data_IF_607236387957
#
_entry.id   IF_607236387957
#
_cell.length_a   1.000
_cell.length_b   1.000
_cell.length_c   1.000
_cell.angle_alpha   90.00
_cell.angle_beta   90.00
_cell.angle_gamma   90.00
#
_symmetry.space_group_name_H-M   'P 1'
#
loop_
_entity.id
_entity.type
_entity.pdbx_description
1 polymer ?
#
# COMPACT_ATOMS: atom_id res chain seq x y z
N UNK A 1 19.86 -3.57 11.49
CA UNK A 1 20.37 -2.15 10.58
C UNK A 1 18.85 -1.38 11.84
N UNK A 2 20.03 -0.09 11.59
CA UNK A 2 19.01 0.96 12.52
C UNK A 2 18.35 1.54 11.56
N UNK A 3 17.25 2.04 12.32
CA UNK A 3 15.30 2.72 11.01
C UNK A 3 16.30 3.91 10.41
N UNK A 4 17.24 4.41 10.92
CA UNK A 4 18.39 5.55 10.17
C UNK A 4 18.19 4.90 8.60
N UNK A 5 19.22 4.00 8.65
CA UNK A 5 19.57 3.57 7.12
C UNK A 5 18.66 3.71 6.10
N UNK A 6 17.56 3.22 6.57
CA UNK A 6 16.43 3.20 5.22
C UNK A 6 15.93 4.80 4.83
N UNK A 7 16.30 5.68 5.86
CA UNK A 7 15.77 7.26 5.19
C UNK A 7 17.13 7.51 4.30
N UNK A 8 18.26 7.10 4.99
CA UNK A 8 19.56 7.50 4.20
C UNK A 8 19.72 7.18 3.08
N UNK A 9 19.23 6.03 2.61
CA UNK A 9 18.94 4.99 0.99
C UNK A 9 17.66 6.37 0.39
N UNK A 10 16.60 6.53 1.03
CA UNK A 10 15.69 7.28 0.59
C UNK A 10 16.22 8.21 0.31
N UNK A 11 16.56 8.90 0.78
CA UNK A 11 17.61 10.64 0.79
C UNK A 11 18.85 10.53 -0.50
N UNK A 12 19.20 9.32 -0.27
CA UNK A 12 20.15 9.06 -1.59
C UNK A 12 19.48 9.16 -2.41
N UNK A 13 18.57 8.45 -2.88
CA UNK A 13 17.96 7.76 -4.06
C UNK A 13 17.18 8.86 -4.64
N UNK A 14 16.51 10.11 -3.62
CA UNK A 14 15.74 11.28 -3.72
C UNK A 14 16.86 11.96 -4.18
N UNK A 15 18.30 12.04 -4.22
CA UNK A 15 19.39 13.52 -4.76
C UNK A 15 19.83 12.76 -5.70
N UNK A 16 20.10 11.52 -5.96
CA UNK A 16 20.23 10.81 -7.09
C UNK A 16 19.49 10.89 -8.51
N UNK A 17 18.27 10.96 -8.13
CA UNK A 17 17.14 11.07 -8.59
C UNK A 17 17.01 12.96 -9.71
N UNK A 18 17.14 13.36 -8.44
CA UNK A 18 17.00 15.00 -8.64
C UNK A 18 18.46 15.60 -9.76
N UNK A 19 19.48 15.11 -9.25
CA UNK A 19 20.83 14.97 -10.09
C UNK A 19 20.96 14.56 -11.63
N UNK A 20 20.19 13.82 -11.70
CA UNK A 20 20.01 12.79 -12.74
C UNK A 20 18.87 13.90 -13.65
N UNK A 21 18.09 14.18 -13.29
CA UNK A 21 16.81 15.21 -13.95
C UNK A 21 17.69 16.77 -14.43
N UNK A 22 18.57 16.93 -13.31
CA UNK A 22 19.00 18.57 -13.65
C UNK A 22 20.26 18.10 -14.49
N UNK A 23 20.97 16.63 -15.02
CA UNK A 23 22.43 16.86 -15.45
C UNK A 23 21.85 15.61 -16.66
N UNK A 24 21.03 14.84 -16.66
CA UNK A 24 20.95 14.06 -17.59
C UNK A 24 21.84 12.56 -17.83
N UNK A 25 22.84 12.93 -16.76
CA UNK A 25 23.61 11.68 -16.53
C UNK A 25 22.70 10.48 -16.43
N UNK A 26 23.40 9.09 -17.43
CA UNK A 26 22.92 8.19 -17.37
C UNK A 26 23.72 7.22 -16.62
N UNK A 27 24.25 7.43 -16.32
CA UNK A 27 24.87 6.42 -14.91
C UNK A 27 24.66 6.78 -13.77
N UNK A 28 24.13 7.86 -13.22
CA UNK A 28 23.56 8.49 -11.97
C UNK A 28 22.34 7.40 -12.22
N UNK A 29 21.84 7.46 -13.39
CA UNK A 29 20.77 7.06 -13.11
C UNK A 29 20.63 5.37 -13.28
N UNK A 30 21.61 4.85 -13.91
CA UNK A 30 22.00 3.17 -13.57
C UNK A 30 22.76 3.03 -11.90
N UNK A 31 23.00 3.78 -11.61
CA UNK A 31 23.10 3.77 -10.26
C UNK A 31 22.01 3.34 -9.25
N UNK A 32 21.17 4.43 -9.68
CA UNK A 32 19.43 4.73 -8.82
C UNK A 32 18.67 3.53 -9.07
N UNK A 33 18.54 2.70 -10.30
CA UNK A 33 18.19 1.54 -10.75
C UNK A 33 19.27 0.57 -9.85
N UNK A 34 20.01 0.38 -9.71
CA UNK A 34 20.71 -0.72 -9.19
C UNK A 34 20.39 -0.40 -8.01
N UNK A 35 20.10 0.45 -7.23
CA UNK A 35 19.73 0.60 -6.06
C UNK A 35 18.43 0.30 -5.42
N UNK A 36 18.07 0.69 -6.32
CA UNK A 36 16.61 0.21 -6.26
C UNK A 36 16.34 -1.08 -6.25
N UNK A 37 16.49 -1.53 -7.41
CA UNK A 37 16.55 -3.39 -7.91
C UNK A 37 17.54 -3.99 -6.63
N UNK A 38 18.69 -3.75 -6.08
CA UNK A 38 19.50 -4.45 -5.29
C UNK A 38 18.95 -3.96 -3.90
N UNK A 39 18.57 -3.12 -3.34
CA UNK A 39 18.18 -2.76 -2.08
C UNK A 39 16.61 -2.57 -1.46
N UNK A 40 15.97 -1.66 -2.62
CA UNK A 40 14.42 -1.65 -2.00
C UNK A 40 13.91 -3.01 -1.56
N UNK A 41 13.44 -4.04 -2.67
CA UNK A 41 12.89 -5.20 -2.83
C UNK A 41 13.27 -5.96 -1.72
N UNK A 42 14.48 -6.21 -2.08
CA UNK A 42 14.87 -7.64 -1.54
C UNK A 42 15.21 -7.62 -0.04
N UNK A 43 15.29 -5.93 0.04
CA UNK A 43 15.22 -5.77 1.80
C UNK A 43 14.38 -5.74 2.38
N UNK A 44 13.18 -5.33 1.93
CA UNK A 44 11.91 -5.74 2.09
C UNK A 44 11.38 -7.42 1.98
N UNK A 45 11.69 -8.11 1.33
CA UNK A 45 11.80 -9.32 1.52
C UNK A 45 12.04 -9.80 2.33
N UNK A 46 13.60 -9.75 2.74
CA UNK A 46 14.44 -10.56 3.72
C UNK A 46 13.96 -9.71 5.13
N UNK A 47 13.00 -8.70 5.16
CA UNK A 47 12.68 -8.28 6.79
C UNK A 47 10.80 -8.11 6.82
N UNK A 48 10.37 -8.80 6.16
CA UNK A 48 9.16 -9.73 6.47
C UNK A 48 9.08 -10.21 7.45
N UNK A 49 10.17 -10.90 8.21
CA UNK A 49 10.03 -11.59 9.53
C UNK A 49 11.41 -11.66 9.83
N UNK A 50 11.47 -11.38 11.56
CA UNK A 50 13.03 -11.27 12.05
C UNK A 50 12.88 -12.09 13.09
N UNK A 51 13.70 -12.93 13.55
CA UNK A 51 14.58 -13.71 15.08
C UNK A 51 14.67 -12.70 15.60
N UNK A 52 13.85 -12.85 17.30
CA UNK A 52 13.71 -12.61 18.55
C UNK A 52 14.88 -13.19 19.26
N UNK A 53 15.47 -12.68 20.18
CA UNK A 53 16.99 -12.65 21.01
C UNK A 53 16.21 -14.23 22.09
N UNK A 54 14.61 -14.56 22.42
CA UNK A 54 13.92 -15.34 22.65
C UNK A 54 13.81 -16.66 21.98
N UNK A 55 15.14 -17.00 20.78
CA UNK A 55 14.46 -17.95 19.85
C UNK A 55 13.36 -18.06 19.22
N UNK A 56 12.40 -16.75 19.21
CA UNK A 56 11.16 -16.88 18.43
C UNK A 56 11.25 -16.15 16.96
N UNK A 57 10.25 -15.91 16.34
CA UNK A 57 10.33 -15.05 15.26
C UNK A 57 8.99 -14.07 15.21
N UNK A 58 9.42 -12.69 15.01
CA UNK A 58 8.58 -11.80 14.51
C UNK A 58 7.86 -11.77 13.05
N UNK A 59 6.76 -11.35 12.80
CA UNK A 59 6.00 -11.53 11.67
C UNK A 59 6.00 -9.81 11.29
N UNK A 60 7.26 -8.76 10.93
CA UNK A 60 7.30 -7.29 11.01
C UNK A 60 6.32 -6.91 10.07
N UNK A 61 5.84 -7.59 8.54
CA UNK A 61 5.27 -6.67 7.73
C UNK A 61 4.52 -8.11 6.91
N UNK A 62 3.11 -8.39 6.33
CA UNK A 62 2.55 -8.94 5.70
C UNK A 62 2.58 -9.19 4.60
N UNK A 63 3.07 -10.25 3.75
CA UNK A 63 2.70 -10.46 2.18
C UNK A 63 3.18 -12.24 2.22
N UNK A 64 2.59 -12.73 1.18
CA UNK A 64 2.86 -14.08 0.88
C UNK A 64 4.26 -14.56 1.30
N UNK A 65 4.74 -15.23 1.75
CA UNK A 65 6.31 -15.32 2.05
C UNK A 65 6.55 -16.50 2.25
N UNK A 66 7.89 -17.41 3.18
CA UNK A 66 7.98 -18.42 3.36
C UNK A 66 9.46 -17.91 4.53
N UNK A 67 9.51 -18.03 5.57
CA UNK A 67 10.06 -18.01 6.83
C UNK A 67 10.51 -19.45 7.54
N UNK A 68 12.00 -19.57 7.17
CA UNK A 68 12.94 -21.06 7.91
C UNK A 68 13.71 -20.23 9.08
N UNK A 69 13.55 -20.79 10.15
CA UNK A 69 14.52 -20.57 11.38
C UNK A 69 14.60 -21.86 12.42
N UNK A 70 15.59 -21.31 13.14
CA UNK A 70 15.49 -22.48 14.29
C UNK A 70 15.30 -22.09 15.84
N UNK A 71 14.20 -22.90 16.37
CA UNK A 71 14.09 -22.54 18.01
C UNK A 71 14.43 -23.75 18.35
N UNK A 72 15.92 -23.21 19.35
CA UNK A 72 17.15 -23.87 19.73
C UNK A 72 17.53 -24.80 18.19
N UNK A 73 17.53 -26.36 18.98
CA UNK A 73 18.14 -27.19 17.82
C UNK A 73 16.85 -27.49 16.67
N UNK A 74 15.29 -27.06 16.39
CA UNK A 74 14.47 -27.36 16.08
C UNK A 74 14.22 -26.16 14.66
N UNK A 75 14.42 -27.08 13.76
CA UNK A 75 14.19 -26.34 12.83
C UNK A 75 12.32 -26.23 12.73
N UNK A 76 12.31 -24.87 11.96
CA UNK A 76 10.71 -24.27 11.95
C UNK A 76 10.45 -23.50 10.81
N UNK A 77 9.29 -23.95 10.17
CA UNK A 77 8.88 -23.08 8.98
C UNK A 77 7.77 -22.48 8.77
N UNK A 78 7.39 -20.92 8.56
CA UNK A 78 6.16 -20.51 9.13
C UNK A 78 6.35 -19.79 7.55
N UNK A 79 4.98 -20.35 6.58
CA UNK A 79 4.31 -19.96 5.41
C UNK A 79 3.27 -18.99 5.85
N UNK A 80 3.19 -17.53 4.91
CA UNK A 80 2.20 -16.84 4.77
C UNK A 80 1.21 -16.73 3.76
N UNK A 81 0.02 -16.86 3.59
CA UNK A 81 -1.15 -16.97 2.78
C UNK A 81 -2.00 -15.68 2.89
N UNK A 82 -2.01 -15.44 1.86
CA UNK A 82 -3.06 -14.03 2.52
C UNK A 82 -2.68 -12.90 1.28
N UNK A 83 -3.89 -12.15 1.10
CA UNK A 83 -4.28 -11.47 -0.44
C UNK A 83 -4.21 -9.74 0.41
N UNK A 84 -2.96 -9.29 1.23
CA UNK A 84 -2.99 -8.53 1.95
C UNK A 84 -2.30 -7.56 0.97
N UNK A 85 -2.44 -6.44 1.07
CA UNK A 85 -3.27 -5.32 1.62
C UNK A 85 -4.60 -4.72 1.31
N UNK A 86 -5.17 -6.17 0.11
CA UNK A 86 -6.44 -5.72 -0.26
C UNK A 86 -7.48 -6.71 0.55
N UNK A 87 -6.90 -7.44 1.37
CA UNK A 87 -7.72 -8.26 2.18
C UNK A 87 -7.53 -7.99 3.46
N UNK A 88 -8.63 -8.12 4.47
CA UNK A 88 -8.15 -8.31 6.09
C UNK A 88 -7.56 -9.01 6.89
N UNK A 89 -7.44 -10.32 5.83
CA UNK A 89 -7.64 -11.56 6.77
C UNK A 89 -5.82 -12.16 6.37
N UNK A 90 -4.94 -12.69 7.17
CA UNK A 90 -3.84 -13.35 7.04
C UNK A 90 -3.53 -14.58 7.51
N UNK A 91 -3.32 -15.57 7.26
CA UNK A 91 -2.68 -17.04 7.49
C UNK A 91 -1.73 -17.18 7.43
N UNK A 92 -1.04 -17.79 8.85
CA UNK A 92 0.28 -18.24 8.86
C UNK A 92 0.15 -19.82 9.21
N UNK A 93 0.56 -20.50 8.51
CA UNK A 93 1.26 -22.22 8.48
C UNK A 93 2.44 -21.93 9.72
N UNK A 94 2.47 -22.39 10.19
CA UNK A 94 3.65 -22.97 11.64
C UNK A 94 4.07 -24.23 11.57
N UNK A 95 5.21 -24.91 11.12
CA UNK A 95 5.42 -25.87 10.89
C UNK A 95 7.02 -26.29 11.65
N UNK A 96 7.12 -26.99 12.96
CA UNK A 96 8.13 -27.44 13.36
C UNK A 96 8.12 -29.06 13.08
N UNK A 97 9.62 -29.08 12.88
CA UNK A 97 9.97 -30.54 12.55
C UNK A 97 9.29 -31.32 13.98
N UNK A 98 9.94 -30.99 14.74
CA UNK A 98 9.46 -31.59 15.74
C UNK A 98 8.39 -30.73 16.90
N UNK A 99 7.62 -31.18 17.77
CA UNK A 99 7.09 -30.21 19.18
C UNK A 99 7.92 -29.15 19.56
N UNK A 100 8.05 -28.09 19.52
CA UNK A 100 9.00 -26.83 20.58
C UNK A 100 7.95 -25.78 20.68
N UNK A 101 8.64 -25.47 21.98
CA UNK A 101 8.03 -23.83 22.28
C UNK A 101 8.65 -22.79 21.89
N UNK A 102 7.84 -21.89 21.23
CA UNK A 102 8.89 -20.55 20.64
C UNK A 102 7.37 -19.20 20.66
N UNK A 103 7.98 -18.28 20.86
CA UNK A 103 6.99 -16.87 20.81
C UNK A 103 7.05 -16.91 19.34
N UNK A 104 5.59 -16.39 18.90
CA UNK A 104 5.17 -15.69 17.63
C UNK A 104 5.02 -14.63 17.66
N UNK A 105 6.04 -13.58 17.70
CA UNK A 105 5.31 -11.97 17.28
C UNK A 105 4.73 -11.32 16.61
N UNK A 106 3.65 -10.73 16.41
CA UNK A 106 2.27 -10.55 15.15
C UNK A 106 2.29 -8.84 15.01
N UNK A 107 3.05 -8.53 14.14
CA UNK A 107 2.64 -6.74 14.22
C UNK A 107 1.43 -6.58 13.82
N UNK A 108 0.67 -5.77 14.65
CA UNK A 108 -0.66 -4.76 14.87
C UNK A 108 -0.44 -3.83 14.17
N UNK A 109 -0.75 -3.42 13.07
CA UNK A 109 -1.00 -2.53 12.86
C UNK A 109 -1.62 -1.50 13.36
N UNK A 110 -1.00 0.32 13.30
CA UNK A 110 -1.96 1.04 14.09
C UNK A 110 -3.70 1.04 13.88
N UNK A 111 -4.37 1.37 12.61
CA UNK A 111 -5.31 1.24 11.96
C UNK A 111 -6.00 0.15 12.36
N UNK A 112 -5.37 -1.28 12.88
CA UNK A 112 -6.51 -2.21 12.88
C UNK A 112 -6.91 -2.11 14.08
N UNK A 113 -7.79 -1.23 14.63
CA UNK A 113 -8.64 -1.31 15.70
C UNK A 113 -9.49 -2.74 15.63
N UNK A 114 -9.77 -3.49 17.37
CA UNK A 114 -10.57 -4.44 16.78
C UNK A 114 -9.85 -5.77 16.38
N UNK A 115 -8.54 -5.73 16.12
CA UNK A 115 -7.99 -6.82 15.41
C UNK A 115 -7.90 -8.02 15.98
N UNK A 116 -7.75 -8.92 15.52
CA UNK A 116 -8.11 -10.60 16.20
C UNK A 116 -6.78 -11.55 15.85
N UNK A 117 -6.44 -12.59 17.07
CA UNK A 117 -5.72 -13.94 16.33
C UNK A 117 -6.62 -15.04 16.82
N UNK A 118 -6.60 -15.78 15.96
CA UNK A 118 -7.00 -17.24 16.50
C UNK A 118 -5.87 -18.28 16.19
N UNK A 119 -5.83 -19.47 16.93
CA UNK A 119 -5.20 -20.54 16.73
C UNK A 119 -5.76 -21.58 16.53
N UNK A 120 -5.64 -22.72 15.00
CA UNK A 120 -6.51 -24.22 14.87
C UNK A 120 -7.92 -23.40 14.86
N UNK A 121 -7.79 -24.30 15.32
CA UNK A 121 -9.81 -23.93 15.40
C UNK A 121 -10.53 -23.46 16.74
N UNK A 122 -9.51 -22.39 17.43
CA UNK A 122 -9.46 -21.66 18.55
C UNK A 122 -10.39 -20.35 18.71
N UNK A 123 -11.06 -20.03 19.83
CA UNK A 123 -11.60 -18.54 19.47
C UNK A 123 -10.99 -17.86 19.62
N UNK A 124 -11.12 -16.77 18.19
CA UNK A 124 -10.53 -15.30 18.30
C UNK A 124 -10.30 -14.59 19.22
N UNK A 125 -9.36 -14.09 19.56
CA UNK A 125 -8.39 -13.77 20.76
C UNK A 125 -8.23 -12.14 20.53
N UNK A 126 -8.50 -11.06 21.32
CA UNK A 126 -8.08 -9.91 20.95
C UNK A 126 -7.18 -9.41 20.61
N UNK A 127 -6.38 -8.97 20.13
CA UNK A 127 -4.85 -8.15 19.55
C UNK A 127 -5.10 -5.80 19.69
N UNK A 128 -3.99 -6.12 20.69
CA UNK A 128 -3.79 -4.44 20.65
C UNK A 128 -3.51 -4.01 19.60
N UNK A 129 -4.05 -2.72 19.37
CA UNK A 129 -3.28 -2.22 17.93
C UNK A 129 -2.18 -0.99 18.17
N UNK A 130 -1.36 -1.23 17.06
CA UNK A 130 -0.13 0.21 16.92
C UNK A 130 1.11 -0.46 17.75
N UNK A 131 1.22 -2.23 17.95
CA UNK A 131 2.58 -2.69 18.37
C UNK A 131 2.55 -4.12 17.88
N UNK A 132 3.15 -5.45 18.52
CA UNK A 132 3.09 -6.85 18.43
C UNK A 132 2.37 -7.69 19.58
N UNK A 133 1.98 -7.99 19.01
CA UNK A 133 1.11 -9.73 19.68
C UNK A 133 1.73 -10.77 19.93
N UNK A 134 1.69 -10.84 21.11
CA UNK A 134 3.42 -12.24 21.72
C UNK A 134 1.95 -13.57 21.96
N UNK A 135 2.41 -14.23 20.79
CA UNK A 135 1.84 -15.61 20.80
C UNK A 135 2.82 -16.65 21.68
N UNK A 136 2.54 -16.85 22.41
CA UNK A 136 3.67 -17.79 23.27
C UNK A 136 3.01 -19.32 23.94
N UNK A 137 3.77 -20.15 22.87
CA UNK A 137 2.93 -21.74 22.67
C UNK A 137 3.81 -23.00 22.57
N UNK A 138 3.48 -23.64 23.09
CA UNK A 138 4.19 -25.47 22.82
C UNK A 138 3.89 -25.33 21.36
N UNK A 139 4.34 -25.65 20.45
CA UNK A 139 3.86 -26.00 19.06
C UNK A 139 3.89 -27.59 18.68
N UNK A 140 2.98 -27.89 18.59
CA UNK A 140 3.13 -29.84 18.84
C UNK A 140 2.99 -30.14 17.20
N UNK A 141 2.77 -29.79 16.55
CA UNK A 141 3.26 -29.73 14.94
C UNK A 141 2.39 -29.08 13.75
N UNK A 142 2.22 -28.93 13.16
CA UNK A 142 1.86 -28.06 12.20
C UNK A 142 -0.12 -27.29 13.01
N UNK A 143 0.21 -25.79 12.86
CA UNK A 143 -0.41 -25.39 13.51
C UNK A 143 -1.07 -24.34 12.76
N UNK A 144 -2.15 -23.11 12.29
CA UNK A 144 -2.30 -22.71 11.27
C UNK A 144 -2.63 -21.34 12.54
N UNK A 145 -2.57 -20.51 12.23
CA UNK A 145 -2.67 -18.28 13.11
C UNK A 145 -3.34 -18.22 12.10
N UNK A 146 -4.45 -17.42 12.40
CA UNK A 146 -5.34 -16.64 11.68
C UNK A 146 -5.25 -15.32 12.10
N UNK A 147 -5.21 -14.23 11.40
CA UNK A 147 -4.99 -13.02 11.92
C UNK A 147 -5.88 -12.57 10.88
N UNK A 148 -7.20 -11.26 11.87
CA UNK A 148 -7.77 -10.88 11.11
C UNK A 148 -7.79 -9.37 11.15
N UNK A 149 -7.78 -8.34 10.68
CA UNK A 149 -7.61 -6.63 10.69
C UNK A 149 -8.79 -6.36 10.04
N UNK A 150 -9.77 -5.97 10.94
CA UNK A 150 -10.59 -5.03 10.39
C UNK A 150 -10.42 -3.62 9.86
N UNK A 151 -10.68 -4.06 8.30
CA UNK A 151 -10.77 -2.61 7.63
C UNK A 151 -11.47 -1.56 7.70
N UNK A 152 -11.85 -0.70 8.39
CA UNK A 152 -13.17 0.05 8.38
C UNK A 152 -12.45 1.54 7.01
N UNK A 153 -13.69 1.93 6.39
CA UNK A 153 -13.13 3.48 5.59
C UNK A 153 -13.12 3.99 6.37
N UNK A 154 -12.24 5.10 6.12
CA UNK A 154 -11.52 6.75 6.95
C UNK A 154 -11.30 7.42 5.63
N UNK A 155 -11.93 8.97 5.96
CA UNK A 155 -11.27 9.98 5.37
C UNK A 155 -10.72 10.63 6.41
N UNK A 156 -9.65 11.37 5.89
CA UNK A 156 -8.67 11.63 6.10
C UNK A 156 -8.24 13.52 5.59
N UNK A 157 -7.95 14.72 6.69
CA UNK A 157 -8.00 15.94 5.85
C UNK A 157 -6.16 16.11 5.48
N UNK A 158 -6.22 16.88 4.49
CA UNK A 158 -5.14 17.33 3.71
C UNK A 158 -4.69 18.48 3.66
N UNK A 159 -3.93 19.00 3.09
CA UNK A 159 -3.85 20.45 2.67
C UNK A 159 -5.16 21.27 1.88
N UNK A 160 -5.37 22.14 2.15
CA UNK A 160 -6.30 23.07 1.91
C UNK A 160 -8.34 22.21 2.28
N UNK A 161 -7.93 21.48 3.66
CA UNK A 161 -8.90 20.97 4.14
C UNK A 161 -9.49 19.84 3.26
N UNK A 162 -8.35 19.52 1.69
CA UNK A 162 -8.79 18.42 0.98
C UNK A 162 -8.59 17.00 2.15
N UNK A 163 -9.80 16.72 1.44
CA UNK A 163 -10.00 14.76 1.88
C UNK A 163 -9.64 14.04 1.14
N UNK A 164 -8.88 12.45 1.56
CA UNK A 164 -8.29 11.59 0.94
C UNK A 164 -9.12 10.15 1.77
N UNK A 165 -9.22 9.31 0.68
CA UNK A 165 -9.97 8.12 0.77
C UNK A 165 -9.25 6.76 1.49
N UNK A 166 -9.22 6.51 2.77
CA UNK A 166 -8.12 5.36 3.14
C UNK A 166 -9.58 3.84 3.51
N UNK A 167 -8.33 2.79 3.30
CA UNK A 167 -9.33 1.87 4.41
C UNK A 167 -7.95 0.69 4.31
N UNK A 168 -7.76 0.73 6.25
CA UNK A 168 -6.61 -0.16 6.34
C UNK A 168 -5.23 0.50 5.86
N UNK A 169 -3.99 -0.39 5.06
CA UNK A 169 -3.34 0.11 5.13
C UNK A 169 -3.09 0.78 3.47
N UNK A 170 -4.38 1.14 2.80
CA UNK A 170 -4.22 1.61 1.42
C UNK A 170 -5.09 3.17 1.95
N UNK A 171 -4.72 3.68 0.79
CA UNK A 171 -4.73 5.42 0.23
C UNK A 171 -5.63 4.85 -1.26
N UNK A 172 -6.29 5.85 -1.43
CA UNK A 172 -7.32 5.47 -2.56
C UNK A 172 -7.05 6.26 -3.70
N UNK A 173 -7.19 6.54 -4.87
CA UNK A 173 -7.12 7.39 -6.07
C UNK A 173 -7.70 7.41 -7.06
N UNK A 174 -8.07 8.56 -7.39
CA UNK A 174 -8.92 8.45 -9.16
C UNK A 174 -7.63 8.17 -9.60
N UNK A 175 -7.80 7.06 -10.94
CA UNK A 175 -7.51 6.57 -12.11
C UNK A 175 -8.42 7.07 -13.59
N UNK A 176 -7.75 8.25 -13.89
CA UNK A 176 -8.62 8.64 -14.96
C UNK A 176 -8.04 7.79 -15.97
N UNK A 177 -8.52 8.10 -17.76
CA UNK A 177 -7.91 7.45 -18.61
C UNK A 177 -6.87 7.71 -18.91
N UNK A 178 -5.61 7.05 -19.80
CA UNK A 178 -4.24 7.44 -19.43
C UNK A 178 -3.67 7.57 -21.30
N UNK A 179 -3.49 8.76 -21.88
CA UNK A 179 -2.76 8.62 -22.40
C UNK A 179 -1.05 8.49 -22.46
N UNK A 180 -0.64 7.92 -23.23
CA UNK A 180 0.61 7.11 -22.93
C UNK A 180 1.59 7.77 -24.46
N UNK A 181 2.62 8.46 -24.22
CA UNK A 181 3.73 9.25 -25.35
C UNK A 181 4.71 8.50 -25.19
N UNK A 182 5.19 7.76 -25.76
CA UNK A 182 6.81 7.67 -25.75
C UNK A 182 8.25 8.77 -26.07
N UNK A 183 8.54 9.20 -25.67
CA UNK A 183 9.59 10.25 -25.55
C UNK A 183 11.12 9.52 -25.27
N UNK A 184 12.01 10.68 -25.70
CA UNK A 184 13.39 10.21 -25.78
C UNK A 184 13.76 8.91 -26.58
N UNK A 185 12.87 8.28 -27.39
CA UNK A 185 13.01 7.23 -27.96
C UNK A 185 14.67 6.91 -29.01
N UNK A 186 15.06 8.36 -29.20
CA UNK A 186 16.33 8.55 -29.67
C UNK A 186 17.43 8.67 -29.35
N UNK A 187 16.92 8.19 -27.54
CA UNK A 187 18.46 8.39 -26.94
C UNK A 187 18.56 6.81 -26.43
N UNK A 188 19.99 6.87 -25.74
CA UNK A 188 20.46 5.60 -25.84
C UNK A 188 19.69 5.34 -24.25
N UNK A 189 19.70 3.78 -24.31
CA UNK A 189 19.19 3.10 -23.26
C UNK A 189 17.68 3.49 -22.50
N UNK A 190 17.03 3.99 -23.76
CA UNK A 190 15.76 3.95 -24.07
C UNK A 190 14.71 3.28 -24.78
N UNK A 191 15.42 2.39 -25.12
CA UNK A 191 14.97 0.57 -26.00
C UNK A 191 13.73 0.35 -25.14
N UNK A 192 13.06 -0.24 -25.16
CA UNK A 192 11.85 -1.14 -25.17
C UNK A 192 12.85 -1.96 -24.57
N UNK A 193 11.83 -2.54 -22.98
CA UNK A 193 11.32 -2.32 -22.31
C UNK A 193 11.26 -0.85 -21.52
N UNK A 194 12.49 -0.49 -21.38
CA UNK A 194 13.28 0.44 -20.76
C UNK A 194 13.08 2.33 -21.15
N UNK A 195 11.42 2.31 -22.32
CA UNK A 195 11.42 3.36 -22.87
C UNK A 195 10.85 4.96 -21.81
N UNK A 196 11.20 5.74 -22.25
CA UNK A 196 10.13 7.09 -21.34
C UNK A 196 9.15 7.10 -22.12
N UNK A 197 8.30 7.42 -20.98
CA UNK A 197 7.06 8.04 -21.07
C UNK A 197 6.29 9.18 -20.85
N UNK A 198 5.84 9.77 -21.27
CA UNK A 198 5.05 10.97 -21.09
C UNK A 198 3.63 10.37 -20.56
N UNK A 199 2.61 10.47 -19.14
CA UNK A 199 1.70 10.03 -19.00
C UNK A 199 0.23 11.17 -19.02
N UNK A 200 -0.56 11.54 -19.67
CA UNK A 200 -1.57 11.98 -19.73
C UNK A 200 -2.93 11.68 -19.48
N UNK A 201 -3.63 12.18 -18.69
CA UNK A 201 -5.27 12.47 -18.72
C UNK A 201 -6.01 12.50 -19.82
N UNK A 202 -6.96 11.02 -20.53
CA UNK A 202 -7.58 11.35 -21.47
C UNK A 202 -8.91 11.96 -20.94
N UNK A 203 -9.28 11.49 -19.40
CA UNK A 203 -10.40 11.92 -18.95
C UNK A 203 -10.44 12.53 -17.96
N UNK A 204 -11.74 13.51 -17.27
CA UNK A 204 -11.55 14.17 -16.35
C UNK A 204 -11.12 14.11 -14.83
N UNK A 205 -10.47 14.19 -14.25
CA UNK A 205 -9.78 13.87 -12.75
C UNK A 205 -9.86 14.85 -11.71
N UNK A 206 -10.11 16.79 -12.23
CA UNK A 206 -10.64 17.59 -11.18
C UNK A 206 -11.51 17.34 -10.33
N UNK A 207 -12.06 16.59 -9.40
CA UNK A 207 -13.64 16.68 -9.41
C UNK A 207 -13.08 16.76 -7.72
N UNK A 208 -14.68 17.12 -7.13
CA UNK A 208 -14.88 17.48 -5.72
C UNK A 208 -15.37 16.14 -5.54
N UNK A 209 -15.45 15.47 -4.01
CA UNK A 209 -16.05 14.53 -3.58
C UNK A 209 -17.61 15.12 -2.90
N UNK A 210 -18.38 14.14 -3.30
CA UNK A 210 -19.77 14.26 -2.29
C UNK A 210 -19.58 13.74 -0.89
N UNK A 211 -19.09 13.33 -0.20
CA UNK A 211 -18.53 12.75 1.36
C UNK A 211 -19.03 13.13 2.58
N UNK A 212 -19.34 12.57 3.81
CA UNK A 212 -18.80 13.71 5.05
C UNK A 212 -17.98 13.00 5.20
N UNK A 213 -16.84 12.91 6.08
CA UNK A 213 -15.65 12.82 6.37
C UNK A 213 -15.75 11.78 8.05
N UNK A 214 -17.38 12.92 8.66
CA UNK A 214 -17.57 12.53 10.53
C UNK A 214 -18.13 10.94 9.85
N UNK A 215 -18.94 10.75 9.03
CA UNK A 215 -19.82 9.53 8.20
C UNK A 215 -19.34 8.74 7.07
N UNK A 216 -18.30 8.24 6.63
CA UNK A 216 -17.49 8.42 5.51
C UNK A 216 -18.63 6.76 4.91
N UNK A 217 -18.80 6.07 6.02
CA UNK A 217 -19.53 4.45 5.36
C UNK A 217 -21.07 5.25 4.27
N UNK A 218 -21.72 6.54 4.52
CA UNK A 218 -22.93 6.98 3.80
C UNK A 218 -22.58 7.63 2.28
N UNK A 219 -21.36 8.06 1.75
CA UNK A 219 -21.15 8.13 0.72
C UNK A 219 -19.70 7.21 0.01
N UNK A 220 -19.31 6.16 1.09
CA UNK A 220 -18.20 5.24 0.20
C UNK A 220 -18.87 3.87 0.12
N UNK A 221 -18.48 3.21 -1.03
CA UNK A 221 -19.07 1.88 -0.57
C UNK A 221 -17.43 1.19 -1.57
N UNK A 222 -17.01 0.03 -1.08
CA UNK A 222 -15.89 -0.55 -0.92
C UNK A 222 -16.39 -2.04 -1.99
N UNK A 223 -15.77 -1.88 -3.52
CA UNK A 223 -16.17 -3.66 -4.13
C UNK A 223 -14.67 -4.17 -3.77
N UNK A 224 -14.94 -5.31 -3.74
CA UNK A 224 -13.94 -6.48 -3.81
C UNK A 224 -13.97 -7.12 -4.86
N UNK A 225 -12.76 -7.29 -5.89
CA UNK A 225 -12.26 -7.68 -6.97
C UNK A 225 -11.07 -8.93 -6.35
N UNK A 226 -11.51 -9.98 -8.10
CA UNK A 226 -10.15 -11.29 -7.51
C UNK A 226 -8.75 -9.89 -7.75
N UNK A 227 -7.57 -10.74 -6.89
CA UNK A 227 -6.82 -10.25 -7.34
C UNK A 227 -5.98 -10.74 -8.28
N UNK A 228 -5.69 -9.90 -9.20
CA UNK A 228 -4.53 -10.26 -10.31
C UNK A 228 -3.24 -10.58 -10.15
N UNK A 229 -2.49 -11.12 -11.18
CA UNK A 229 -1.16 -11.54 -11.09
C UNK A 229 -0.28 -10.65 -10.77
N UNK A 230 -0.50 -9.26 -11.18
CA UNK A 230 -0.40 -8.07 -11.10
C UNK A 230 -1.12 -7.29 -9.87
N UNK A 231 -1.07 -7.67 -8.65
CA UNK A 231 -1.90 -7.25 -7.99
C UNK A 231 -2.15 -5.16 -7.66
N UNK A 232 -1.08 -4.55 -7.94
CA UNK A 232 -0.59 -3.52 -7.98
C UNK A 232 -0.40 -2.67 -9.59
N UNK A 233 -1.30 -2.92 -10.21
CA UNK A 233 -1.71 -2.62 -11.72
C UNK A 233 -3.19 -2.30 -11.74
N UNK A 234 -3.43 -1.36 -12.49
CA UNK A 234 -5.54 -1.02 -12.27
C UNK A 234 -6.18 -2.01 -12.51
N UNK A 235 -6.14 -2.95 -13.43
CA UNK A 235 -6.61 -4.48 -13.63
C UNK A 235 -6.49 -5.38 -12.49
N UNK A 236 -5.33 -5.46 -11.82
CA UNK A 236 -4.89 -6.53 -10.94
C UNK A 236 -5.50 -6.02 -9.57
N UNK A 237 -6.20 -4.62 -9.90
CA UNK A 237 -6.30 -4.01 -8.43
C UNK A 237 -7.91 -5.07 -7.42
N UNK A 238 -6.98 -5.26 -6.47
CA UNK A 238 -8.32 -6.69 -5.49
C UNK A 238 -8.99 -5.80 -4.93
N UNK A 239 -8.92 -4.73 -4.86
CA UNK A 239 -10.24 -3.80 -4.25
C UNK A 239 -10.67 -2.45 -4.88
N UNK A 240 -11.86 -2.04 -4.73
CA UNK A 240 -11.92 -0.38 -5.60
C UNK A 240 -13.36 0.37 -4.87
N UNK A 241 -12.82 1.56 -4.59
CA UNK A 241 -14.00 2.52 -3.93
C UNK A 241 -14.81 2.87 -4.79
N UNK A 242 -16.32 3.13 -4.52
CA UNK A 242 -17.15 4.11 -5.53
C UNK A 242 -17.53 5.22 -4.73
N UNK A 243 -17.21 6.54 -5.32
CA UNK A 243 -17.77 7.36 -5.02
C UNK A 243 -18.64 8.45 -5.84
N UNK A 244 -19.35 9.50 -5.47
CA UNK A 244 -19.96 10.58 -6.35
C UNK A 244 -19.08 11.62 -5.86
N UNK A 245 -19.11 12.64 -7.17
CA UNK A 245 -18.42 13.92 -7.26
C UNK A 245 -18.57 14.70 -8.26
N UNK A 246 -18.47 15.92 -8.02
CA UNK A 246 -19.12 17.02 -9.17
C UNK A 246 -17.21 17.59 -9.75
N UNK A 247 -17.73 17.01 -11.53
CA UNK A 247 -15.90 18.16 -12.29
C UNK A 247 -16.17 19.44 -11.49
N UNK A 248 -14.88 19.98 -11.40
CA UNK A 248 -14.95 21.08 -10.50
C UNK A 248 -13.49 21.86 -12.60
N UNK A 249 -14.45 22.78 -13.27
CA UNK A 249 -14.05 22.91 -14.27
C UNK A 249 -12.28 23.87 -14.38
N UNK A 250 -12.86 24.78 -13.00
CA UNK A 250 -11.78 25.71 -12.47
C UNK A 250 -10.39 25.09 -11.98
N UNK A 251 -10.40 24.13 -11.76
CA UNK A 251 -9.43 23.34 -11.02
C UNK A 251 -8.75 22.69 -12.35
N UNK A 252 -7.41 23.40 -12.49
CA UNK A 252 -6.94 23.52 -14.24
C UNK A 252 -5.67 22.58 -13.96
N UNK A 253 -4.80 22.28 -14.91
CA UNK A 253 -3.35 21.75 -14.58
C UNK A 253 -2.51 23.45 -15.20
N UNK A 254 -1.91 23.51 -14.37
CA UNK A 254 -0.57 24.49 -14.38
C UNK A 254 1.34 24.01 -14.72
N UNK A 255 1.36 24.68 -15.65
CA UNK A 255 2.81 23.80 -16.26
C UNK A 255 2.23 22.49 -16.47
N UNK A 256 1.90 21.89 -16.73
CA UNK A 256 1.56 20.28 -17.47
C UNK A 256 1.41 19.41 -15.48
N UNK A 257 1.19 19.90 -14.36
CA UNK A 257 0.72 19.14 -13.12
C UNK A 257 -0.49 20.09 -12.29
N UNK A 258 -1.12 19.07 -12.05
CA UNK A 258 -2.37 19.96 -11.31
C UNK A 258 -1.57 20.79 -10.07
N UNK A 259 -2.97 22.11 -10.54
CA UNK A 259 -2.67 22.98 -9.72
C UNK A 259 -3.43 22.65 -8.40
N UNK A 260 -3.08 23.92 -7.42
CA UNK A 260 -3.05 23.40 -6.05
C UNK A 260 -4.86 23.02 -5.38
N UNK A 261 -4.75 21.78 -5.01
CA UNK A 261 -6.26 21.69 -4.11
C UNK A 261 -7.23 22.93 -3.85
N UNK A 262 -8.58 22.76 -4.17
CA UNK A 262 -9.00 23.93 -4.46
C UNK A 262 -8.94 24.02 -2.41
N UNK A 263 -9.28 25.31 -2.21
CA UNK A 263 -10.28 25.18 -0.35
C UNK A 263 -11.23 24.43 -0.79
N UNK A 264 -11.70 23.63 0.24
CA UNK A 264 -13.31 23.01 0.50
C UNK A 264 -14.17 24.51 1.24
N UNK A 265 -14.98 24.19 1.46
CA UNK A 265 -16.08 23.22 0.26
C UNK A 265 -16.20 23.82 -0.75
N UNK A 266 -16.06 22.90 -2.27
CA UNK A 266 -16.54 23.53 -3.29
C UNK A 266 -17.92 23.51 -4.07
N UNK A 267 -18.29 24.61 -4.65
CA UNK A 267 -19.83 24.46 -5.76
C UNK A 267 -19.45 23.77 -6.79
N UNK A 268 -20.39 23.05 -7.78
CA UNK A 268 -20.28 22.70 -9.03
C UNK A 268 -21.95 22.67 -9.50
N UNK A 269 -22.10 23.14 -10.64
CA UNK A 269 -22.99 22.97 -11.41
C UNK A 269 -23.00 21.19 -12.73
N UNK A 270 -21.72 21.40 -12.81
CA UNK A 270 -21.76 19.59 -13.08
C UNK A 270 -22.18 18.57 -12.72
N UNK A 271 -22.83 17.87 -13.62
CA UNK A 271 -23.30 16.77 -13.03
C UNK A 271 -22.96 15.91 -12.08
N UNK A 272 -23.65 15.20 -11.31
CA UNK A 272 -23.07 14.41 -10.48
C UNK A 272 -22.57 13.11 -10.98
N UNK A 273 -21.65 12.36 -10.86
CA UNK A 273 -21.08 11.15 -11.32
C UNK A 273 -20.45 10.41 -10.87
N UNK A 274 -20.29 8.92 -10.84
CA UNK A 274 -20.59 7.91 -9.74
C UNK A 274 -18.65 7.71 -10.00
N UNK A 275 -17.92 7.89 -9.17
CA UNK A 275 -16.23 8.07 -9.90
C UNK A 275 -15.87 6.51 -8.98
N UNK A 276 -15.00 5.68 -9.71
CA UNK A 276 -14.16 4.96 -9.38
C UNK A 276 -12.55 4.87 -8.43
N UNK A 277 -12.52 4.92 -7.59
CA UNK A 277 -11.04 5.14 -7.15
C UNK A 277 -10.46 3.72 -6.91
N UNK A 278 -9.18 3.51 -6.78
CA UNK A 278 -8.17 1.94 -6.75
C UNK A 278 -7.47 2.54 -5.93
N UNK A 279 -6.68 1.70 -5.21
CA UNK A 279 -5.27 1.63 -4.66
C UNK A 279 -4.53 2.46 -4.78
N UNK A 280 -4.16 3.33 -4.37
CA UNK A 280 -2.76 3.85 -4.98
C UNK A 280 -1.86 3.48 -5.50
N UNK A 281 -1.06 2.37 -5.19
CA UNK A 281 -0.19 1.74 -6.17
C UNK A 281 -0.93 1.22 -7.18
N UNK A 282 -2.17 0.79 -7.57
CA UNK A 282 -2.47 0.59 -8.77
C UNK A 282 -2.71 1.63 -9.87
N UNK A 283 -2.30 2.71 -9.70
CA UNK A 283 -2.72 3.72 -10.76
C UNK A 283 -1.40 4.57 -11.24
N UNK A 284 -1.54 5.15 -12.28
CA UNK A 284 0.21 6.08 -12.99
C UNK A 284 -0.38 6.90 -12.70
N UNK A 285 -1.19 7.92 -13.12
CA UNK A 285 -1.82 8.97 -12.58
C UNK A 285 -2.44 9.44 -11.27
N UNK A 286 -2.63 9.94 -10.70
CA UNK A 286 -2.59 9.75 -8.86
C UNK A 286 -3.58 11.01 -8.75
N UNK A 287 -4.52 11.01 -8.33
CA UNK A 287 -5.47 12.19 -7.78
C UNK A 287 -6.09 11.32 -6.65
N UNK A 288 -5.21 11.59 -5.17
CA UNK A 288 -5.65 11.27 -3.72
C UNK A 288 -6.41 12.39 -2.99
N UNK A 289 -6.32 13.39 -3.22
CA UNK A 289 -6.67 14.44 -2.25
C UNK A 289 -7.63 15.40 -3.24
N UNK A 290 -8.60 15.25 -2.74
CA UNK A 290 -9.93 15.72 -3.35
C UNK A 290 -10.75 16.92 -2.64
N UNK A 291 -11.29 18.03 -2.74
CA UNK A 291 -11.89 18.57 -2.14
C UNK A 291 -13.61 18.58 -1.90
N UNK A 292 -14.10 18.68 -1.09
CA UNK A 292 -15.19 18.52 -0.77
C UNK A 292 -16.80 18.91 -1.49
N UNK A 293 -17.71 18.91 -1.97
CA UNK A 293 -18.48 19.30 -2.34
C UNK A 293 -19.13 19.72 -0.81
N UNK A 294 -19.76 21.09 -1.06
CA UNK A 294 -20.75 21.64 -0.09
C UNK A 294 -22.01 20.95 0.00
N UNK A 295 -22.34 20.65 1.18
CA UNK A 295 -23.35 19.90 1.41
C UNK A 295 -24.59 20.97 0.55
#
# INVERSE_FOLDING_TARGET
>A
AKPYDMWAILLVQKVLAQYHEATGDGKVFRSLEASLRDQGWPRLAAHLWMKTPDDGLAAVAYAPSEARFRSGEVPVTVATDTDYPFRDVVTLTVRPDRPAPFPLRLRVPSWAEGATVAVDDGTPEPMNAGGFHRLERDWPGTSTVRLHFPMQPKVTHRYNLAVAVERGPLVYSLSPEEIWTRVNADKPHRELPHGDFEVRPASPWNYALRLDPDNPSTGLTFEERPVGEKPFSPEGAGMAARVHGRRLPGWKLRHGWADEVPVEPQTSEEPLEELTLLPYGCTNIRVTEFPRLKK
#
